data_IF_124803732096
#
_entry.id   IF_124803732096
#
_cell.length_a   1.000
_cell.length_b   1.000
_cell.length_c   1.000
_cell.angle_alpha   90.00
_cell.angle_beta   90.00
_cell.angle_gamma   90.00
#
_symmetry.space_group_name_H-M   'P 1'
#
loop_
_entity.id
_entity.type
_entity.pdbx_description
1 polymer ?
#
# COMPACT_ATOMS: atom_id res chain seq x y z
N UNK A 1 18.63 5.74 6.31
CA UNK A 1 17.98 6.75 6.75
C UNK A 1 17.29 6.91 7.15
N UNK A 2 16.10 8.06 8.05
CA UNK A 2 15.34 7.97 8.76
C UNK A 2 14.13 8.90 7.68
N UNK A 3 13.91 8.45 7.39
CA UNK A 3 12.03 9.13 6.55
C UNK A 3 11.17 10.04 7.46
N UNK A 4 11.37 11.38 7.05
CA UNK A 4 10.14 12.11 8.04
C UNK A 4 8.61 11.90 7.42
N UNK A 5 8.48 11.40 6.15
CA UNK A 5 6.89 11.27 5.57
C UNK A 5 7.06 9.94 5.05
N UNK A 6 5.63 9.97 4.81
CA UNK A 6 5.26 8.82 3.39
C UNK A 6 5.31 9.62 2.21
N UNK A 7 5.87 9.58 1.33
CA UNK A 7 5.72 9.46 -0.10
C UNK A 7 4.80 9.01 -1.37
N UNK A 8 4.05 9.23 -1.39
CA UNK A 8 3.31 7.66 -1.61
C UNK A 8 2.90 8.35 -3.57
N UNK A 9 3.17 7.69 -4.38
CA UNK A 9 2.63 7.86 -5.40
C UNK A 9 1.78 6.60 -6.42
N UNK A 10 0.48 6.77 -6.16
CA UNK A 10 -0.68 5.99 -6.64
C UNK A 10 -0.74 6.32 -8.47
N UNK A 11 -1.04 5.14 -9.29
CA UNK A 11 -1.57 5.21 -10.38
C UNK A 11 -2.08 4.31 -11.14
N UNK A 12 -3.06 4.34 -11.81
CA UNK A 12 -3.23 2.95 -12.44
C UNK A 12 -3.20 3.17 -13.69
N UNK A 13 -2.92 1.58 -13.92
CA UNK A 13 -2.58 1.12 -15.44
C UNK A 13 -2.89 0.17 -15.94
N UNK A 14 -4.15 0.11 -16.51
CA UNK A 14 -5.66 -0.82 -17.52
C UNK A 14 -5.90 -1.67 -16.36
N UNK A 15 -5.12 -2.72 -15.86
CA UNK A 15 -5.71 -3.52 -15.06
C UNK A 15 -4.50 -3.96 -13.59
N UNK A 16 -4.04 -2.57 -13.45
CA UNK A 16 -2.70 -2.79 -12.19
C UNK A 16 -3.14 -1.13 -11.79
N UNK A 17 -3.17 -1.57 -10.23
CA UNK A 17 -2.55 -0.46 -9.42
C UNK A 17 -0.96 -0.40 -9.28
N UNK A 18 -0.30 0.77 -9.38
CA UNK A 18 1.39 1.02 -9.19
C UNK A 18 1.63 1.95 -7.96
N UNK A 19 1.83 1.34 -7.06
CA UNK A 19 2.40 2.51 -5.63
C UNK A 19 4.17 1.81 -5.85
N UNK A 20 4.37 3.41 -5.10
CA UNK A 20 5.75 3.95 -5.72
C UNK A 20 5.91 4.84 -4.50
N UNK A 21 6.40 4.47 -3.77
CA UNK A 21 6.94 4.97 -1.68
C UNK A 21 8.27 4.53 -1.70
N UNK A 22 8.58 5.02 -0.06
CA UNK A 22 10.04 4.79 0.49
C UNK A 22 9.99 3.25 0.77
N UNK A 23 11.24 2.15 0.58
CA UNK A 23 11.27 0.89 0.34
C UNK A 23 11.76 0.44 2.23
N UNK A 24 10.66 0.95 2.95
CA UNK A 24 10.52 0.35 4.33
C UNK A 24 10.28 -0.99 4.68
N UNK A 25 10.83 -1.57 5.76
CA UNK A 25 10.76 -2.95 5.88
C UNK A 25 8.81 -3.18 5.74
N UNK A 26 8.55 -3.56 5.43
CA UNK A 26 6.82 -3.80 6.21
C UNK A 26 6.00 -2.88 4.51
N UNK A 27 6.82 -2.29 3.58
CA UNK A 27 5.53 -1.32 2.76
C UNK A 27 5.12 -2.57 2.12
N UNK A 28 5.28 -3.79 1.14
CA UNK A 28 4.55 -4.56 0.49
C UNK A 28 3.51 -4.68 1.39
N UNK A 29 3.64 -5.48 2.55
CA UNK A 29 2.84 -6.24 3.84
C UNK A 29 1.72 -5.20 3.95
N UNK A 30 1.68 -3.73 4.28
CA UNK A 30 0.72 -2.86 4.68
C UNK A 30 0.37 -2.29 3.08
N UNK A 31 0.45 -2.54 2.37
CA UNK A 31 0.07 -1.88 0.73
C UNK A 31 -1.31 -3.57 0.24
N UNK A 32 -0.89 -4.63 0.54
CA UNK A 32 -1.57 -5.71 0.47
C UNK A 32 -2.53 -5.75 1.76
N UNK A 33 -2.79 -5.26 2.77
CA UNK A 33 -3.38 -5.50 3.72
C UNK A 33 -4.39 -4.27 3.37
N UNK A 34 -4.04 -3.01 2.50
CA UNK A 34 -5.40 -1.97 2.18
C UNK A 34 -6.20 -2.89 1.23
N UNK A 35 -5.56 -3.86 0.63
CA UNK A 35 -6.44 -4.22 -0.92
C UNK A 35 -7.65 -5.74 0.40
N UNK A 36 -6.47 -6.25 1.19
CA UNK A 36 -7.50 -7.39 2.38
C UNK A 36 -8.70 -6.70 2.67
N UNK A 37 -8.36 -5.70 3.87
CA UNK A 37 -9.22 -5.05 4.39
C UNK A 37 -10.35 -4.23 3.37
N UNK A 38 -10.28 -3.85 2.06
CA UNK A 38 -11.44 -3.76 0.93
C UNK A 38 -11.94 -5.25 0.54
N UNK A 39 -11.50 -6.14 0.94
CA UNK A 39 -11.74 -7.57 0.16
C UNK A 39 -11.54 -7.57 -1.24
N UNK A 40 -10.53 -6.73 -1.99
CA UNK A 40 -10.26 -6.87 -2.86
C UNK A 40 -9.11 -7.58 -3.43
N UNK A 41 -9.47 -8.62 -4.44
CA UNK A 41 -8.36 -9.58 -4.55
C UNK A 41 -7.36 -9.34 -5.83
N UNK A 42 -6.10 -9.60 -5.16
CA UNK A 42 -4.61 -9.13 -5.56
C UNK A 42 -4.52 -10.50 -6.63
N UNK A 43 -4.30 -10.48 -7.76
CA UNK A 43 -4.36 -12.09 -8.76
C UNK A 43 -2.99 -11.80 -9.19
N UNK A 44 -2.06 -11.29 -8.89
CA UNK A 44 -0.78 -10.78 -9.12
C UNK A 44 -0.27 -9.49 -8.31
N UNK A 45 1.27 -9.62 -7.60
CA UNK A 45 1.99 -8.55 -7.36
C UNK A 45 3.19 -8.66 -8.46
N UNK A 46 3.97 -7.34 -8.64
CA UNK A 46 5.46 -7.59 -9.20
C UNK A 46 5.89 -6.34 -8.16
N UNK A 47 7.21 -7.15 -7.65
CA UNK A 47 7.88 -6.05 -6.64
C UNK A 47 8.90 -5.35 -7.26
N UNK A 48 9.47 -4.18 -7.46
CA UNK A 48 10.49 -3.68 -7.62
C UNK A 48 10.83 -2.00 -6.78
N UNK A 49 12.61 -2.84 -6.01
CA UNK A 49 12.78 -1.67 -5.58
C UNK A 49 14.05 -1.47 -5.79
N UNK A 50 14.49 0.13 -5.77
CA UNK A 50 15.35 0.71 -6.51
C UNK A 50 15.47 2.33 -5.82
N UNK A 51 17.36 2.20 -5.31
CA UNK A 51 18.03 3.26 -4.41
C UNK A 51 16.85 3.38 -3.42
N UNK A 52 16.16 2.54 -2.70
CA UNK A 52 15.47 3.15 -1.16
C UNK A 52 13.91 3.44 -1.80
N UNK A 53 13.63 3.46 -2.87
CA UNK A 53 12.20 3.45 -3.13
C UNK A 53 11.69 1.86 -3.89
N UNK A 54 10.11 1.79 -3.03
CA UNK A 54 9.92 0.21 -3.44
C UNK A 54 8.47 0.83 -4.58
N UNK A 55 8.98 0.23 -5.92
CA UNK A 55 7.73 0.54 -6.75
C UNK A 55 6.68 -1.07 -6.94
N UNK A 56 5.48 -1.01 -6.83
CA UNK A 56 4.96 -2.05 -6.04
C UNK A 56 3.48 -1.86 -7.55
N UNK A 57 4.15 -3.42 -8.21
CA UNK A 57 2.53 -2.90 -9.57
C UNK A 57 1.48 -4.40 -9.05
N UNK A 58 0.24 -4.11 -8.97
CA UNK A 58 -0.70 -5.03 -8.49
C UNK A 58 -1.81 -5.01 -9.37
N UNK A 59 -1.81 -6.36 -9.40
CA UNK A 59 -3.08 -6.38 -10.75
C UNK A 59 -4.86 -7.38 -10.11
N UNK A 60 -5.09 -6.64 -10.26
CA UNK A 60 -6.71 -6.52 -9.52
C UNK A 60 -7.68 -7.10 -10.59
N UNK A 61 -8.49 -7.28 -9.86
CA UNK A 61 -10.22 -7.79 -10.72
C UNK A 61 -10.61 -6.14 -11.44
N UNK A 62 -10.93 -6.20 -12.33
CA UNK A 62 -11.54 -5.20 -13.20
C UNK A 62 -12.28 -4.17 -12.25
N UNK A 63 -13.13 -4.78 -11.48
CA UNK A 63 -13.94 -4.19 -10.39
C UNK A 63 -13.44 -3.64 -9.82
N UNK A 64 -12.80 -4.35 -8.91
CA UNK A 64 -11.34 -3.55 -7.42
C UNK A 64 -10.49 -2.46 -8.51
N UNK A 65 -10.38 -2.51 -9.51
CA UNK A 65 -9.50 -1.49 -10.48
C UNK A 65 -10.38 0.00 -10.84
N UNK A 66 -11.49 -0.56 -11.02
CA UNK A 66 -12.43 0.98 -11.33
C UNK A 66 -12.87 1.38 -9.93
N UNK A 67 -13.34 0.41 -9.05
CA UNK A 67 -13.41 1.03 -7.52
C UNK A 67 -12.10 2.01 -7.32
N UNK A 68 -11.35 1.56 -7.33
CA UNK A 68 -9.97 2.47 -7.44
C UNK A 68 -9.90 3.73 -7.68
N UNK A 69 -10.19 3.84 -9.27
CA UNK A 69 -10.18 4.64 -10.15
C UNK A 69 -11.51 5.63 -9.47
N UNK A 70 -12.44 5.05 -9.23
CA UNK A 70 -13.61 5.61 -8.68
C UNK A 70 -13.68 6.77 -7.27
N UNK A 71 -12.52 6.63 -6.80
CA UNK A 71 -12.22 6.59 -5.41
C UNK A 71 -10.56 6.88 -5.13
N UNK A 72 -9.98 7.35 -6.03
CA UNK A 72 -8.70 7.82 -6.03
C UNK A 72 -7.96 8.41 -4.97
N UNK A 73 -8.41 9.39 -4.42
CA UNK A 73 -8.23 10.42 -3.38
C UNK A 73 -8.42 9.20 -1.66
N UNK A 74 -9.50 8.77 -1.77
CA UNK A 74 -9.67 7.93 -0.78
C UNK A 74 -8.63 6.63 -0.83
N UNK A 75 -8.40 5.86 -1.58
CA UNK A 75 -7.35 4.93 -1.51
C UNK A 75 -5.83 5.75 -1.56
N UNK A 76 -5.81 6.90 -2.47
CA UNK A 76 -4.06 7.52 -1.91
C UNK A 76 -4.42 7.80 -0.28
N UNK A 77 -5.49 7.82 0.49
CA UNK A 77 -5.27 8.08 1.96
C UNK A 77 -4.89 7.13 2.63
N UNK A 78 -5.87 5.76 2.24
CA UNK A 78 -6.04 4.54 2.96
C UNK A 78 -4.29 4.23 3.09
N UNK A 79 -4.10 3.79 1.70
CA UNK A 79 -2.36 3.66 1.95
C UNK A 79 -1.65 4.31 2.36
N UNK A 80 -1.59 5.98 2.49
CA UNK A 80 -0.97 6.48 3.02
C UNK A 80 -0.84 6.61 4.33
N UNK A 81 -2.01 6.64 4.98
CA UNK A 81 -2.15 6.01 6.41
C UNK A 81 -1.95 4.56 6.79
N UNK A 82 -1.90 3.50 6.06
CA UNK A 82 -1.42 2.31 6.45
C UNK A 82 0.00 2.20 6.54
N UNK A 83 1.09 3.02 5.93
CA UNK A 83 2.38 3.21 5.62
C UNK A 83 3.05 3.91 6.61
N UNK A 84 1.94 4.48 7.10
CA UNK A 84 2.54 5.72 8.22
C UNK A 84 3.13 5.21 9.53
N UNK A 85 3.10 3.95 9.85
CA UNK A 85 3.16 3.51 11.15
C UNK A 85 4.85 2.71 10.81
N UNK A 86 5.01 2.72 9.30
CA UNK A 86 6.28 2.30 9.52
C UNK A 86 7.35 3.11 9.35
N UNK A 87 7.29 4.36 9.39
CA UNK A 87 8.13 5.76 9.88
C UNK A 87 9.03 5.38 11.06
N UNK A 88 7.81 5.23 11.99
CA UNK A 88 8.59 5.18 13.43
C UNK A 88 8.92 3.35 13.60
N UNK A 89 8.66 2.63 12.83
CA UNK A 89 8.99 0.98 13.35
C UNK A 89 8.37 0.49 14.51
N UNK A 90 7.33 1.30 15.05
CA UNK A 90 6.38 0.49 15.32
C UNK A 90 5.90 -0.69 14.90
N UNK A 91 5.28 -1.58 15.85
CA UNK A 91 5.16 -2.92 15.39
C UNK A 91 3.62 -2.92 14.85
N UNK A 92 3.58 -3.21 13.78
CA UNK A 92 2.31 -3.15 12.96
C UNK A 92 1.42 -4.08 13.47
N UNK A 93 2.11 -5.29 14.09
CA UNK A 93 1.43 -6.31 14.58
C UNK A 93 0.65 -6.57 15.92
N UNK A 94 0.97 -5.38 17.08
CA UNK A 94 1.26 -5.65 18.28
C UNK A 94 -0.36 -4.61 18.68
N UNK A 95 -1.17 -4.05 17.80
CA UNK A 95 -2.38 -3.66 18.02
C UNK A 95 -3.82 -4.08 18.61
N UNK A 96 -3.45 -4.98 17.83
CA UNK A 96 -4.99 -6.28 18.19
C UNK A 96 -4.84 -6.64 19.65
N UNK A 97 -3.92 -6.80 20.17
CA UNK A 97 -3.91 -7.70 21.54
C UNK A 97 -4.27 -6.65 22.98
N UNK A 98 -4.45 -5.39 22.69
CA UNK A 98 -5.08 -4.69 23.80
C UNK A 98 -6.91 -4.47 23.73
N UNK A 99 -7.24 -5.55 24.34
CA UNK A 99 -8.28 -5.70 24.49
C UNK A 99 -8.74 -6.06 25.74
N UNK A 100 -8.94 -5.33 26.61
CA UNK A 100 -9.11 -5.90 28.15
C UNK A 100 -10.55 -6.12 28.17
#
# INVERSE_FOLDING_TARGET
TRFQNIKLKMKTIGRSVKLATHNLPGTFMMETKVFADANMECQKAVLHTHQGTASNVFYLRPADVSEIMNHEDHFIKTFTKALTPLLTGKSIFLQEEIKN
#
